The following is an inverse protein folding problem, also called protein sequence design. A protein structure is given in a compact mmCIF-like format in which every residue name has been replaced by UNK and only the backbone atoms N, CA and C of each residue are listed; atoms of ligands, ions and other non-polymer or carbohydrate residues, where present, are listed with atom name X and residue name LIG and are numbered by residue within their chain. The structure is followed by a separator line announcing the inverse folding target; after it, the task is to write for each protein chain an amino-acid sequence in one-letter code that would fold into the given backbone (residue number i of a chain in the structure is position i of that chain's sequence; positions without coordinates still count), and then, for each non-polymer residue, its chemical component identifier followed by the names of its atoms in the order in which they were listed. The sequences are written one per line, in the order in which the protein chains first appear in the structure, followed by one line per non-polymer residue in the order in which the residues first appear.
data_IF_378775706262
#
_entry.id   IF_378775706262
#
_cell.length_a   1.000
_cell.length_b   1.000
_cell.length_c   1.000
_cell.angle_alpha   90.00
_cell.angle_beta   90.00
_cell.angle_gamma   90.00
#
_symmetry.space_group_name_H-M   'P 1'
#
loop_
_entity.id
_entity.type
_entity.pdbx_description
1 polymer ?
#
# COMPACT_ATOMS: atom_id res chain seq x y z
N UNK A 1 19.41 -1.90 46.22
CA UNK A 1 20.26 -0.44 45.63
C UNK A 1 19.23 0.85 45.49
N UNK A 2 19.53 1.57 46.72
CA UNK A 2 19.05 3.17 46.58
C UNK A 2 19.05 3.75 45.12
N UNK A 3 18.58 3.66 44.08
CA UNK A 3 18.75 4.39 43.00
C UNK A 3 18.30 6.02 43.46
N UNK A 4 19.14 6.70 43.67
CA UNK A 4 19.36 8.06 43.80
C UNK A 4 18.94 9.14 42.50
N UNK A 5 17.65 9.94 43.06
CA UNK A 5 17.44 10.84 42.15
C UNK A 5 18.22 11.42 41.18
N UNK A 6 19.22 12.03 41.57
CA UNK A 6 20.36 12.31 40.82
C UNK A 6 20.72 11.41 39.56
N UNK A 7 21.14 10.43 39.74
CA UNK A 7 21.18 9.39 38.82
C UNK A 7 20.35 8.91 37.50
N UNK A 8 18.91 8.59 37.86
CA UNK A 8 17.96 8.98 37.14
C UNK A 8 17.57 10.20 36.28
N UNK A 9 17.94 11.26 36.98
CA UNK A 9 18.15 12.69 35.99
C UNK A 9 19.26 12.53 34.99
N UNK A 10 20.23 12.08 35.52
CA UNK A 10 21.24 12.28 34.69
C UNK A 10 21.25 11.21 33.39
N UNK A 11 20.72 10.18 33.58
CA UNK A 11 20.67 9.43 32.71
C UNK A 11 19.25 9.86 31.83
N UNK A 12 18.02 10.14 32.34
CA UNK A 12 17.52 10.85 31.57
C UNK A 12 17.73 11.79 30.75
N UNK A 13 18.92 12.74 31.63
CA UNK A 13 19.51 13.96 30.30
C UNK A 13 20.34 13.26 29.23
N UNK A 14 21.08 12.14 29.62
CA UNK A 14 22.33 11.80 28.80
C UNK A 14 21.09 11.26 27.72
N UNK A 15 20.21 10.33 27.59
CA UNK A 15 19.61 10.03 26.50
C UNK A 15 18.59 11.14 25.85
N UNK A 16 17.88 11.97 26.74
CA UNK A 16 17.66 13.15 25.90
C UNK A 16 18.50 13.88 24.95
N UNK A 17 19.63 13.94 25.19
CA UNK A 17 20.60 14.33 24.71
C UNK A 17 21.34 13.59 23.44
N UNK A 18 21.46 11.85 23.73
CA UNK A 18 21.39 10.74 22.79
C UNK A 18 20.43 11.04 21.47
N UNK A 19 18.95 11.43 22.13
CA UNK A 19 17.99 11.52 21.07
C UNK A 19 18.07 13.03 20.55
N UNK A 20 18.51 13.93 21.00
CA UNK A 20 18.73 15.10 20.32
C UNK A 20 19.82 15.13 19.31
N UNK A 21 20.81 14.60 19.66
CA UNK A 21 22.09 14.47 18.67
C UNK A 21 21.90 13.53 17.62
N UNK A 22 20.94 12.38 17.91
CA UNK A 22 20.30 11.39 16.20
C UNK A 22 19.30 12.05 15.71
N UNK A 23 18.70 13.26 16.21
CA UNK A 23 17.84 14.15 15.28
C UNK A 23 18.17 15.40 14.33
N UNK A 24 19.67 15.11 14.47
CA UNK A 24 20.92 15.79 13.48
C UNK A 24 21.32 14.95 12.29
N UNK A 25 20.24 13.97 11.66
CA UNK A 25 20.50 13.73 10.32
C UNK A 25 20.71 14.43 9.07
N UNK A 26 21.59 15.19 9.23
CA UNK A 26 22.54 16.49 8.49
C UNK A 26 21.69 15.76 6.63
N UNK A 27 20.47 15.94 6.25
CA UNK A 27 20.27 16.08 4.99
C UNK A 27 21.27 16.57 3.73
N UNK A 28 21.90 17.28 3.90
CA UNK A 28 22.86 18.01 2.98
C UNK A 28 24.40 17.62 2.52
N UNK A 29 24.60 16.63 3.25
CA UNK A 29 25.83 15.14 2.45
C UNK A 29 24.94 14.92 0.99
N UNK A 30 24.82 15.40 -0.03
CA UNK A 30 24.43 15.54 -1.34
C UNK A 30 25.81 15.20 -1.64
N UNK A 31 26.42 14.24 -2.07
CA UNK A 31 27.95 13.67 -2.75
C UNK A 31 27.68 14.45 -4.15
N UNK A 32 28.26 15.40 -4.59
CA UNK A 32 28.21 16.52 -5.86
C UNK A 32 28.22 15.21 -6.78
N UNK A 33 27.26 15.75 -7.71
CA UNK A 33 27.99 15.74 -9.14
C UNK A 33 26.85 14.56 -10.29
N UNK A 34 26.68 13.65 -9.52
CA UNK A 34 25.54 12.35 -10.69
C UNK A 34 23.89 12.42 -9.62
N UNK A 35 22.62 13.13 -10.35
CA UNK A 35 21.41 12.87 -10.15
C UNK A 35 20.90 11.52 -9.52
N UNK A 36 21.22 10.77 -9.97
CA UNK A 36 20.72 8.53 -9.52
C UNK A 36 19.03 9.16 -10.01
N UNK A 37 18.54 9.86 -11.02
CA UNK A 37 17.23 10.31 -11.36
C UNK A 37 16.28 11.15 -10.61
N UNK A 38 16.80 12.12 -9.90
CA UNK A 38 16.83 13.42 -9.38
C UNK A 38 16.88 14.80 -10.45
N UNK A 39 15.77 15.24 -10.54
CA UNK A 39 15.66 16.05 -11.53
C UNK A 39 15.39 17.46 -11.03
N UNK A 40 15.64 19.39 -11.94
CA UNK A 40 14.46 20.21 -11.01
C UNK A 40 13.19 20.57 -11.71
N UNK A 41 13.25 20.04 -12.93
CA UNK A 41 11.89 19.68 -13.67
C UNK A 41 11.35 18.30 -14.44
N UNK A 42 10.06 18.63 -14.05
CA UNK A 42 9.41 17.35 -14.28
C UNK A 42 9.61 17.06 -16.11
N UNK A 43 9.93 17.93 -17.20
CA UNK A 43 10.46 17.77 -18.62
C UNK A 43 11.96 16.91 -18.47
N UNK A 44 12.30 17.60 -17.58
CA UNK A 44 13.92 16.95 -17.65
C UNK A 44 13.87 15.55 -17.26
N UNK A 45 13.15 15.16 -16.25
CA UNK A 45 13.13 13.85 -14.99
C UNK A 45 12.22 13.01 -16.52
N UNK A 46 11.35 13.55 -17.56
CA UNK A 46 10.71 12.52 -18.90
C UNK A 46 12.05 12.62 -19.84
N UNK A 47 12.78 13.26 -19.86
CA UNK A 47 13.48 13.23 -21.04
C UNK A 47 14.79 12.22 -20.90
N UNK A 48 14.89 12.47 -19.59
CA UNK A 48 16.23 11.52 -18.84
C UNK A 48 15.69 9.70 -19.10
N UNK A 49 14.36 9.73 -18.45
CA UNK A 49 13.46 8.39 -18.52
C UNK A 49 13.58 8.02 -19.89
N UNK A 50 12.94 8.94 -21.25
CA UNK A 50 12.71 8.46 -22.07
C UNK A 50 14.17 7.77 -23.05
N UNK A 51 15.56 8.21 -22.59
CA UNK A 51 16.69 8.38 -23.33
C UNK A 51 17.61 7.03 -22.76
N UNK A 52 16.99 6.65 -21.32
CA UNK A 52 16.87 5.41 -20.60
C UNK A 52 16.31 4.51 -21.39
N UNK A 53 15.12 4.42 -21.45
CA UNK A 53 14.19 3.60 -21.75
C UNK A 53 14.03 3.10 -23.46
N UNK A 54 15.28 3.58 -24.11
CA UNK A 54 15.75 3.43 -25.72
C UNK A 54 17.10 2.52 -25.19
N UNK A 55 17.42 2.21 -23.82
CA UNK A 55 18.64 1.96 -23.85
C UNK A 55 18.28 0.38 -23.26
N UNK A 56 17.20 0.75 -22.10
CA UNK A 56 16.77 -0.94 -21.35
C UNK A 56 15.70 -1.45 -22.63
N UNK A 57 15.35 -1.37 -23.77
CA UNK A 57 14.48 -1.43 -25.07
C UNK A 57 15.84 -2.77 -25.37
N UNK A 58 17.20 -2.91 -25.37
CA UNK A 58 18.31 -3.75 -25.64
C UNK A 58 18.10 -4.60 -24.73
N UNK A 59 17.99 -4.51 -23.90
CA UNK A 59 18.48 -5.18 -22.54
C UNK A 59 17.77 -6.84 -22.73
N UNK A 60 18.20 -8.03 -22.58
CA UNK A 60 17.58 -8.89 -21.99
C UNK A 60 16.63 -9.41 -20.94
N UNK A 61 15.86 -10.12 -21.19
CA UNK A 61 15.05 -10.35 -20.06
C UNK A 61 15.62 -10.98 -18.76
N UNK A 62 17.38 -11.34 -19.33
CA UNK A 62 18.09 -12.16 -17.97
C UNK A 62 19.00 -10.51 -17.00
N UNK A 63 18.87 -9.62 -18.39
CA UNK A 63 19.21 -8.58 -17.44
C UNK A 63 18.77 -7.52 -16.67
N UNK A 64 17.68 -7.50 -17.07
CA UNK A 64 16.02 -7.22 -16.56
C UNK A 64 16.05 -7.85 -15.20
N UNK A 65 15.97 -9.26 -15.06
CA UNK A 65 15.78 -9.66 -13.95
C UNK A 65 16.68 -9.63 -12.84
N UNK A 66 18.45 -9.50 -13.55
CA UNK A 66 19.37 -8.77 -12.87
C UNK A 66 19.43 -7.37 -12.06
N UNK A 67 18.47 -6.76 -13.10
CA UNK A 67 17.94 -5.23 -12.32
C UNK A 67 17.37 -5.26 -11.05
N UNK A 68 15.97 -6.46 -11.28
CA UNK A 68 14.97 -6.56 -10.14
C UNK A 68 15.97 -7.21 -9.13
N UNK A 69 17.00 -7.94 -9.04
CA UNK A 69 17.77 -8.58 -7.55
C UNK A 69 18.49 -7.31 -7.48
N UNK A 70 19.26 -6.20 -8.25
CA UNK A 70 20.12 -5.38 -7.82
C UNK A 70 18.79 -4.76 -6.67
N UNK A 71 17.32 -4.22 -6.82
CA UNK A 71 16.68 -3.79 -6.57
C UNK A 71 15.99 -4.24 -5.33
N UNK A 72 15.69 -5.08 -5.18
CA UNK A 72 15.48 -6.06 -3.97
C UNK A 72 16.64 -5.94 -3.25
N UNK A 73 17.79 -6.26 -3.62
CA UNK A 73 19.19 -6.57 -2.84
C UNK A 73 19.44 -5.29 -1.86
N UNK A 74 19.16 -4.07 -2.66
CA UNK A 74 19.81 -2.77 -2.30
C UNK A 74 18.51 -2.41 -1.22
N UNK A 75 17.46 -2.80 -1.13
CA UNK A 75 16.37 -2.34 0.01
C UNK A 75 16.67 -3.50 0.85
N UNK A 76 17.05 -4.68 0.58
CA UNK A 76 16.54 -5.41 2.00
C UNK A 76 17.89 -5.98 3.05
N UNK A 77 18.99 -5.05 2.32
CA UNK A 77 20.08 -4.72 3.35
C UNK A 77 19.73 -4.23 4.37
N UNK A 78 20.16 -4.44 5.58
CA UNK A 78 19.22 -4.18 6.91
C UNK A 78 19.63 -2.35 7.34
N UNK A 79 20.82 -2.06 6.88
CA UNK A 79 20.66 -0.66 7.23
C UNK A 79 19.72 0.55 6.35
N UNK A 80 19.67 -0.38 5.04
CA UNK A 80 18.85 0.48 4.39
C UNK A 80 17.09 0.33 4.32
N UNK A 81 16.73 -1.22 4.37
CA UNK A 81 15.34 -0.83 4.65
C UNK A 81 14.80 -0.04 6.49
N UNK A 82 15.81 -0.46 7.23
CA UNK A 82 15.66 0.52 8.68
C UNK A 82 16.06 2.03 8.36
N UNK A 83 16.66 2.54 7.55
CA UNK A 83 16.70 3.86 6.94
C UNK A 83 15.14 4.28 6.57
N UNK A 84 14.67 3.43 5.32
CA UNK A 84 13.61 4.32 5.17
C UNK A 84 12.30 4.06 5.40
N UNK A 85 12.05 3.18 6.45
CA UNK A 85 11.20 2.66 7.25
C UNK A 85 11.13 4.11 8.64
N UNK A 86 12.34 4.52 8.90
CA UNK A 86 12.76 5.61 9.53
C UNK A 86 12.29 6.86 8.85
N UNK A 87 12.75 6.89 7.72
CA UNK A 87 12.31 8.49 7.15
C UNK A 87 10.72 8.78 6.59
N UNK A 88 10.40 7.38 6.41
CA UNK A 88 9.01 7.25 5.63
C UNK A 88 7.89 7.84 7.07
N UNK A 89 8.23 6.87 8.07
CA UNK A 89 7.45 7.55 9.42
C UNK A 89 7.76 8.95 9.64
N UNK A 90 8.78 9.23 9.85
CA UNK A 90 9.73 10.60 10.40
C UNK A 90 9.30 11.65 9.35
N UNK A 91 8.95 11.74 8.07
CA UNK A 91 8.38 13.10 7.22
C UNK A 91 7.05 12.88 7.42
N UNK A 92 6.26 11.55 7.02
CA UNK A 92 4.83 11.51 7.07
C UNK A 92 4.21 11.71 8.09
N UNK A 93 4.93 11.14 9.44
CA UNK A 93 4.02 11.18 10.48
C UNK A 93 2.90 10.37 10.84
N UNK A 94 2.78 9.34 9.76
CA UNK A 94 2.25 8.40 9.67
C UNK A 94 2.48 6.46 10.02
N UNK A 95 1.88 6.01 10.33
CA UNK A 95 2.07 4.15 10.79
C UNK A 95 2.67 4.24 11.99
N UNK A 96 3.59 3.01 11.69
CA UNK A 96 4.61 2.62 12.77
C UNK A 96 5.76 1.87 11.93
N UNK A 97 6.63 2.64 12.72
CA UNK A 97 8.46 2.25 12.05
C UNK A 97 8.60 0.14 12.03
N UNK A 98 7.44 -0.24 13.00
CA UNK A 98 8.26 -1.66 13.14
C UNK A 98 6.95 -2.23 11.73
N UNK A 99 5.73 -1.84 11.75
CA UNK A 99 4.90 -2.48 10.40
C UNK A 99 5.52 -1.28 8.98
N UNK A 100 6.32 -0.74 8.85
CA UNK A 100 6.67 0.01 7.56
C UNK A 100 8.48 -0.86 7.44
N UNK A 101 8.20 -1.71 8.44
CA UNK A 101 10.19 -2.52 8.14
C UNK A 101 9.37 -3.97 7.05
N UNK A 102 8.38 -4.38 8.08
CA UNK A 102 7.39 -5.38 7.24
C UNK A 102 7.12 -4.81 6.10
N UNK A 103 6.21 -3.83 5.74
CA UNK A 103 6.02 -3.53 4.23
C UNK A 103 6.99 -3.16 3.60
N UNK A 104 7.61 -2.52 3.85
CA UNK A 104 9.19 -2.66 2.97
C UNK A 104 10.15 -3.93 2.34
N UNK A 105 9.86 -4.72 3.65
CA UNK A 105 10.41 -6.11 3.26
C UNK A 105 9.42 -6.71 2.63
N UNK A 106 8.26 -7.24 2.95
CA UNK A 106 7.25 -7.92 1.38
C UNK A 106 7.26 -7.53 0.74
N UNK A 107 7.04 -6.09 0.14
CA UNK A 107 7.29 -5.23 -1.00
C UNK A 107 8.34 -5.72 -1.92
N UNK A 108 9.91 -5.49 -1.64
CA UNK A 108 11.23 -6.65 -2.08
C UNK A 108 10.49 -7.66 -2.06
N UNK A 109 10.59 -8.36 -0.80
CA UNK A 109 10.50 -9.60 -0.92
C UNK A 109 10.20 -10.48 -1.63
N UNK A 110 8.38 -9.94 -1.97
CA UNK A 110 7.53 -10.43 -2.75
C UNK A 110 6.94 -10.29 -3.81
N UNK A 111 7.66 -9.12 -4.59
CA UNK A 111 6.72 -7.97 -5.79
C UNK A 111 7.58 -9.11 -7.01
N UNK A 112 6.80 -9.87 -8.10
CA UNK A 112 7.42 -10.43 -9.09
C UNK A 112 8.20 -9.78 -9.79
N UNK A 113 9.09 -10.34 -10.07
CA UNK A 113 10.35 -10.04 -11.26
C UNK A 113 9.90 -11.02 -12.91
N UNK A 114 10.47 -10.56 -13.50
CA UNK A 114 10.69 -10.97 -14.81
C UNK A 114 9.93 -12.30 -15.10
N UNK A 115 9.89 -13.30 -13.92
CA UNK A 115 8.99 -14.73 -14.12
C UNK A 115 7.76 -14.23 -14.26
N UNK A 116 6.97 -13.37 -13.83
CA UNK A 116 5.39 -12.86 -13.91
C UNK A 116 5.55 -13.28 -15.74
N UNK A 117 5.91 -12.75 -16.68
CA UNK A 117 6.25 -12.27 -17.85
C UNK A 117 6.16 -13.78 -18.77
N UNK A 118 4.94 -14.62 -18.54
CA UNK A 118 5.31 -16.01 -19.29
C UNK A 118 4.61 -15.96 -20.83
N UNK A 119 5.40 -16.11 -21.49
CA UNK A 119 4.85 -16.64 -23.09
C UNK A 119 4.19 -17.62 -23.09
N UNK A 120 3.09 -17.39 -23.69
CA UNK A 120 2.13 -18.09 -24.71
C UNK A 120 2.49 -18.73 -25.73
N UNK A 121 2.63 -20.06 -26.48
CA UNK A 121 2.44 -21.11 -27.67
C UNK A 121 1.48 -21.12 -27.86
N UNK A 122 0.91 -21.15 -28.98
CA UNK A 122 0.26 -22.01 -29.65
C UNK A 122 0.67 -22.00 -30.55
N UNK A 123 0.64 -23.43 -30.97
CA UNK A 123 0.46 -24.57 -32.42
C UNK A 123 -0.25 -25.40 -33.00
N UNK A 124 -0.23 -25.51 -34.34
CA UNK A 124 -1.59 -26.20 -35.17
C UNK A 124 -1.35 -26.57 -36.85
N UNK A 125 -1.53 -26.83 -37.69
CA UNK A 125 -1.07 -27.31 -39.19
C UNK A 125 -1.38 -25.78 -39.83
N UNK A 126 -1.69 -24.80 -39.34
CA UNK A 126 -1.31 -23.47 -39.87
C UNK A 126 0.00 -22.68 -39.46
N UNK A 127 0.95 -23.58 -38.71
CA UNK A 127 2.06 -23.17 -38.08
C UNK A 127 2.20 -22.62 -36.67
N UNK A 128 2.52 -21.32 -36.23
CA UNK A 128 2.86 -21.23 -34.75
C UNK A 128 2.90 -19.60 -34.33
N UNK A 129 1.77 -19.38 -33.25
CA UNK A 129 1.57 -17.85 -32.98
C UNK A 129 2.31 -17.93 -31.59
N UNK A 130 3.51 -16.67 -31.50
CA UNK A 130 4.15 -16.44 -29.79
C UNK A 130 2.96 -15.53 -29.21
N UNK A 131 2.88 -15.26 -27.88
CA UNK A 131 2.32 -14.15 -27.43
C UNK A 131 2.96 -13.77 -26.32
N UNK A 132 3.72 -12.60 -26.24
CA UNK A 132 4.85 -11.92 -25.38
C UNK A 132 4.40 -10.73 -25.04
N UNK A 133 4.73 -10.34 -23.57
CA UNK A 133 4.75 -9.35 -22.84
C UNK A 133 5.41 -8.34 -22.98
N UNK A 134 5.37 -7.25 -23.70
CA UNK A 134 6.20 -5.71 -24.29
C UNK A 134 5.86 -4.93 -23.60
N UNK A 135 6.67 -3.92 -23.31
CA UNK A 135 6.81 -2.61 -22.77
C UNK A 135 5.64 -1.72 -23.21
N UNK A 136 5.27 -1.15 -22.49
CA UNK A 136 4.70 0.20 -22.91
C UNK A 136 5.95 1.40 -23.12
N UNK A 137 6.75 1.36 -22.71
CA UNK A 137 7.45 2.54 -22.48
C UNK A 137 7.78 3.41 -21.08
N UNK A 138 8.12 4.88 -21.11
CA UNK A 138 8.03 5.63 -19.96
C UNK A 138 6.41 5.68 -19.13
N UNK A 139 6.49 4.87 -18.16
CA UNK A 139 5.59 5.13 -17.08
C UNK A 139 5.56 6.30 -16.26
N UNK A 140 4.41 7.22 -16.16
CA UNK A 140 4.80 8.46 -14.74
C UNK A 140 3.53 7.27 -13.85
N UNK A 141 3.94 7.17 -12.43
CA UNK A 141 3.38 7.18 -11.62
C UNK A 141 3.24 7.71 -10.21
N UNK A 142 1.86 7.97 -9.70
CA UNK A 142 1.84 8.89 -8.41
C UNK A 142 1.66 8.26 -7.23
N UNK A 143 2.75 8.16 -6.48
CA UNK A 143 2.34 7.72 -5.17
C UNK A 143 1.55 8.26 -3.92
N UNK A 144 1.78 7.89 -2.81
CA UNK A 144 0.72 8.09 -1.82
C UNK A 144 1.78 8.36 -0.68
N UNK A 145 0.87 8.80 0.48
CA UNK A 145 2.24 9.85 1.67
C UNK A 145 1.48 7.92 2.36
N UNK A 146 0.87 7.10 2.37
CA UNK A 146 0.50 6.21 3.18
C UNK A 146 1.48 5.34 3.28
N UNK A 147 1.93 5.08 1.45
CA UNK A 147 2.38 3.63 1.82
C UNK A 147 3.83 4.08 0.63
N UNK A 148 4.82 5.37 0.82
CA UNK A 148 5.55 5.96 -0.32
C UNK A 148 6.56 5.06 -0.60
N UNK A 149 7.14 4.17 0.36
CA UNK A 149 8.15 3.89 0.05
C UNK A 149 7.79 2.37 -0.86
N UNK A 150 6.69 1.50 -0.01
CA UNK A 150 6.30 0.26 -0.49
C UNK A 150 5.83 0.28 -1.61
N UNK A 151 5.14 1.77 -2.26
CA UNK A 151 4.82 1.91 -3.77
C UNK A 151 5.58 1.68 -4.71
N UNK A 152 6.87 3.00 -4.66
CA UNK A 152 7.58 3.05 -5.60
C UNK A 152 8.89 1.69 -5.31
N UNK A 153 8.35 1.03 -4.32
CA UNK A 153 9.84 -0.36 -4.70
C UNK A 153 8.72 -1.26 -5.50
N UNK A 154 7.53 -1.50 -5.20
CA UNK A 154 7.17 -2.35 -5.85
C UNK A 154 6.48 -2.62 -7.62
N UNK A 155 6.64 -0.51 -7.96
CA UNK A 155 6.17 -0.13 -9.34
C UNK A 155 7.44 -0.18 -10.02
N UNK A 156 8.85 0.12 -8.76
CA UNK A 156 9.92 -0.44 -9.65
C UNK A 156 10.69 -1.57 -9.92
N UNK A 157 10.38 -2.39 -9.55
CA UNK A 157 10.33 -3.56 -9.46
C UNK A 157 9.71 -4.25 -11.05
N UNK A 158 8.02 -3.82 -11.23
CA UNK A 158 7.52 -4.43 -11.84
C UNK A 158 7.74 -3.63 -13.39
N UNK A 159 7.97 -2.77 -13.14
CA UNK A 159 7.76 -1.80 -14.80
C UNK A 159 9.07 -2.18 -15.03
N UNK A 160 10.50 -2.05 -14.02
CA UNK A 160 11.36 -2.50 -14.93
C UNK A 160 11.55 -4.28 -15.36
N UNK A 161 11.06 -4.89 -15.11
CA UNK A 161 11.23 -6.19 -15.08
C UNK A 161 10.24 -6.32 -16.66
N UNK A 162 9.10 -5.91 -16.28
CA UNK A 162 8.40 -5.39 -18.40
C UNK A 162 9.22 -4.53 -19.12
N UNK A 163 10.31 -3.88 -18.44
CA UNK A 163 11.28 -3.24 -19.67
C UNK A 163 10.40 -1.93 -19.73
N UNK A 164 9.97 -1.33 -18.88
CA UNK A 164 9.80 0.43 -18.89
C UNK A 164 10.35 0.84 -17.81
N UNK A 165 11.00 2.35 -18.38
CA UNK A 165 11.40 3.24 -17.25
C UNK A 165 9.87 3.95 -16.32
N UNK A 166 10.34 4.52 -15.38
CA UNK A 166 9.44 4.94 -14.55
C UNK A 166 10.13 7.06 -13.97
N UNK A 167 8.81 7.17 -14.14
CA UNK A 167 8.82 8.93 -13.60
C UNK A 167 8.14 8.92 -12.20
N UNK A 168 8.53 8.93 -11.21
CA UNK A 168 7.85 9.28 -10.20
C UNK A 168 7.33 10.63 -9.46
N UNK A 169 5.92 10.86 -9.63
CA UNK A 169 5.26 11.91 -8.90
C UNK A 169 4.77 12.08 -7.34
N UNK A 170 5.59 12.11 -6.69
CA UNK A 170 5.65 11.49 -4.98
C UNK A 170 4.73 12.61 -4.30
N UNK A 171 3.95 12.15 -3.82
CA UNK A 171 3.29 13.55 -2.55
C UNK A 171 4.36 14.30 -1.75
N UNK A 172 4.33 15.79 -1.77
CA UNK A 172 4.69 16.47 -1.24
C UNK A 172 5.68 16.01 0.46
N UNK A 173 4.56 15.64 0.86
CA UNK A 173 4.97 15.31 2.85
C UNK A 173 5.44 13.87 2.66
N UNK A 174 6.09 13.14 1.06
CA UNK A 174 7.02 12.28 1.11
C UNK A 174 7.91 12.17 0.81
N UNK A 175 8.27 13.52 -0.03
CA UNK A 175 9.22 13.62 -0.67
C UNK A 175 10.49 12.91 -0.67
N UNK A 176 10.87 13.66 0.34
CA UNK A 176 12.36 13.31 0.48
C UNK A 176 12.75 11.87 0.81
N UNK A 177 12.05 10.95 1.52
CA UNK A 177 11.91 9.51 1.54
C UNK A 177 11.94 9.07 0.12
N UNK A 178 11.16 9.75 -0.69
CA UNK A 178 11.26 8.90 -2.22
C UNK A 178 12.05 9.61 -2.77
N UNK A 179 12.89 10.51 -2.83
CA UNK A 179 14.39 10.78 -3.47
C UNK A 179 15.56 10.16 -2.83
N UNK A 180 15.37 9.41 -1.82
CA UNK A 180 16.48 8.93 -1.16
C UNK A 180 16.02 7.59 -1.36
N UNK A 181 14.79 6.92 -1.54
CA UNK A 181 15.33 5.49 -2.45
C UNK A 181 14.84 5.53 -3.55
N UNK A 182 14.65 6.42 -4.38
CA UNK A 182 14.77 6.25 -5.92
C UNK A 182 16.88 6.61 -6.20
N UNK A 183 17.15 7.62 -5.65
CA UNK A 183 19.08 7.92 -5.23
C UNK A 183 19.74 6.49 -4.81
N UNK A 184 19.09 5.88 -3.93
CA UNK A 184 19.55 4.44 -3.72
C UNK A 184 19.36 3.41 -4.29
N UNK A 185 18.20 3.14 -5.00
CA UNK A 185 18.12 2.30 -6.32
C UNK A 185 18.99 2.73 -7.58
N UNK A 186 18.83 3.87 -7.74
CA UNK A 186 19.69 4.40 -9.30
C UNK A 186 21.01 4.00 -8.88
N UNK A 187 21.33 4.45 -7.82
CA UNK A 187 23.17 4.53 -7.50
C UNK A 187 23.79 2.69 -7.62
N UNK A 188 22.67 1.74 -7.09
CA UNK A 188 22.95 0.30 -7.07
C UNK A 188 22.60 0.03 -8.55
N UNK A 189 21.73 0.19 -9.26
CA UNK A 189 21.58 -0.11 -10.84
C UNK A 189 22.89 0.26 -11.51
N UNK A 190 23.19 1.57 -11.32
CA UNK A 190 24.58 1.85 -12.28
C UNK A 190 25.48 1.85 -12.00
N UNK A 191 26.27 1.30 -10.67
CA UNK A 191 27.07 0.61 -10.23
C UNK A 191 27.47 -0.71 -11.04
N UNK A 192 26.59 -1.46 -11.18
CA UNK A 192 26.10 -2.59 -11.90
C UNK A 192 26.16 -3.02 -13.53
N UNK A 193 26.16 -1.32 -14.00
CA UNK A 193 26.27 -1.36 -15.15
C UNK A 193 24.75 -1.31 -16.15
N UNK A 194 23.50 -0.86 -15.41
CA UNK A 194 22.21 -0.51 -15.62
C UNK A 194 22.37 0.72 -16.54
N UNK A 195 21.21 1.27 -17.42
CA UNK A 195 20.77 2.22 -17.75
C UNK A 195 21.02 3.36 -16.76
N UNK A 196 21.70 4.47 -16.70
CA UNK A 196 21.22 5.78 -15.62
C UNK A 196 19.83 6.18 -16.20
N UNK A 197 19.29 6.46 -14.99
CA UNK A 197 17.72 7.32 -14.99
C UNK A 197 16.85 6.16 -15.79
N UNK A 198 17.07 4.72 -14.82
CA UNK A 198 15.67 3.70 -15.18
C UNK A 198 14.52 4.13 -14.14
N UNK A 199 14.78 5.31 -13.07
CA UNK A 199 13.42 5.34 -12.35
C UNK A 199 14.24 7.14 -11.81
N UNK A 200 13.19 7.99 -12.22
CA UNK A 200 13.25 9.57 -12.41
C UNK A 200 12.36 9.86 -11.24
N UNK A 201 12.63 11.15 -10.80
CA UNK A 201 11.43 12.05 -9.98
C UNK A 201 12.16 13.82 -10.20
N UNK A 202 11.43 14.47 -9.51
CA UNK A 202 11.61 15.84 -9.50
C UNK A 202 12.09 15.96 -8.27
N UNK A 203 13.29 16.95 -7.74
CA UNK A 203 13.34 17.60 -6.29
C UNK A 203 12.44 18.23 -5.58
N UNK A 204 11.31 18.90 -6.05
CA UNK A 204 10.02 19.53 -5.75
C UNK A 204 8.87 19.22 -6.16
N UNK A 205 8.62 18.05 -5.64
CA UNK A 205 7.13 17.57 -6.61
C UNK A 205 5.82 18.56 -5.88
N UNK A 206 4.79 18.92 -7.29
CA UNK A 206 3.93 19.56 -7.31
C UNK A 206 2.76 19.28 -7.68
N UNK A 207 1.34 19.95 -7.75
CA UNK A 207 0.57 19.81 -8.32
C UNK A 207 0.74 19.79 -9.59
N UNK A 208 1.33 21.19 -10.04
CA UNK A 208 1.81 21.68 -11.39
C UNK A 208 2.81 20.26 -11.98
N UNK A 209 3.67 19.74 -11.49
CA UNK A 209 4.61 18.83 -11.89
C UNK A 209 4.12 17.50 -12.13
N UNK A 210 2.95 17.15 -11.68
CA UNK A 210 2.41 16.38 -11.84
C UNK A 210 1.12 16.19 -12.92
N UNK A 211 0.45 17.46 -13.06
CA UNK A 211 0.17 18.02 -14.79
C UNK A 211 0.72 17.73 -16.15
N UNK A 212 2.10 18.11 -15.51
CA UNK A 212 2.93 18.50 -16.79
C UNK A 212 2.92 16.65 -16.97
N UNK A 213 3.68 15.43 -16.29
CA UNK A 213 3.87 14.41 -16.13
C UNK A 213 2.81 13.62 -17.10
N UNK A 214 1.55 14.21 -16.79
CA UNK A 214 0.48 13.45 -17.01
C UNK A 214 0.18 13.67 -18.54
N UNK A 215 0.21 14.97 -18.81
CA UNK A 215 0.40 15.24 -20.31
C UNK A 215 1.18 15.26 -21.17
N UNK A 216 2.29 15.30 -21.04
CA UNK A 216 3.71 14.71 -21.23
C UNK A 216 3.42 13.61 -22.26
N UNK A 217 3.70 14.10 -23.38
CA UNK A 217 3.91 12.67 -24.94
C UNK A 217 4.32 11.34 -24.96
N UNK A 218 5.71 12.06 -24.28
CA UNK A 218 6.56 10.52 -23.92
C UNK A 218 6.04 9.59 -22.75
N UNK A 219 5.17 10.32 -21.75
CA UNK A 219 4.21 8.99 -21.14
C UNK A 219 3.37 8.48 -21.17
N UNK A 220 3.45 6.95 -21.77
CA UNK A 220 2.95 6.02 -22.65
C UNK A 220 1.35 5.79 -21.85
N UNK A 221 1.81 5.48 -20.30
CA UNK A 221 0.89 4.85 -19.21
C UNK A 221 0.87 5.78 -17.91
N UNK A 222 -0.27 6.06 -17.25
CA UNK A 222 -0.09 6.68 -16.14
C UNK A 222 -0.70 5.36 -15.07
N UNK A 223 0.08 5.48 -13.88
CA UNK A 223 -0.49 4.92 -12.53
C UNK A 223 -0.57 5.92 -11.71
N UNK A 224 -1.53 5.99 -11.06
CA UNK A 224 -2.05 5.98 -9.59
C UNK A 224 -2.57 5.68 -8.40
N UNK A 225 -1.49 5.81 -7.26
CA UNK A 225 -1.62 4.98 -6.12
C UNK A 225 -2.30 6.51 -4.86
N UNK A 226 -3.54 6.48 -4.88
CA UNK A 226 -4.19 7.23 -4.04
C UNK A 226 -5.45 7.79 -4.00
N UNK A 227 -5.90 8.65 -3.78
CA UNK A 227 -7.56 8.66 -3.35
C UNK A 227 -8.11 8.93 -4.74
N UNK A 228 -9.56 8.79 -4.33
CA UNK A 228 -10.46 8.88 -5.77
C UNK A 228 -10.16 10.03 -7.04
N UNK A 229 -9.98 11.30 -6.31
CA UNK A 229 -10.07 12.47 -7.35
C UNK A 229 -8.78 12.24 -8.69
N UNK A 230 -7.91 11.81 -7.89
CA UNK A 230 -6.27 11.49 -8.79
C UNK A 230 -6.74 10.21 -9.72
N UNK A 231 -7.23 9.36 -9.06
CA UNK A 231 -7.78 8.16 -10.28
C UNK A 231 -8.88 8.58 -11.16
N UNK A 232 -9.62 9.03 -10.53
CA UNK A 232 -10.63 9.93 -11.91
C UNK A 232 -9.53 11.21 -12.59
N UNK A 233 -9.05 11.67 -12.42
CA UNK A 233 -8.02 12.45 -13.28
C UNK A 233 -7.20 11.59 -14.36
N UNK A 234 -6.24 10.87 -13.87
CA UNK A 234 -6.00 9.85 -14.49
C UNK A 234 -6.54 9.71 -16.08
N UNK A 235 -7.77 8.88 -15.43
CA UNK A 235 -8.60 8.24 -16.17
C UNK A 235 -8.92 9.00 -17.77
N UNK A 236 -9.23 10.04 -16.90
CA UNK A 236 -9.97 11.06 -17.90
C UNK A 236 -9.06 11.83 -18.96
N UNK A 237 -7.09 11.77 -19.10
CA UNK A 237 -6.36 11.85 -20.04
C UNK A 237 -6.45 11.27 -20.84
N UNK A 238 -6.88 10.28 -21.18
CA UNK A 238 -7.27 9.77 -22.65
C UNK A 238 -6.20 8.63 -22.87
N UNK A 239 -5.13 8.79 -21.68
CA UNK A 239 -3.92 8.10 -21.89
C UNK A 239 -3.96 6.11 -21.38
N UNK A 240 -3.49 4.80 -21.47
CA UNK A 240 -3.71 4.11 -20.40
C UNK A 240 -3.56 4.47 -19.04
N UNK A 241 -4.40 4.37 -18.34
CA UNK A 241 -4.34 4.83 -16.88
C UNK A 241 -4.73 3.26 -16.32
N UNK A 242 -3.61 3.25 -15.18
CA UNK A 242 -3.79 2.05 -13.69
C UNK A 242 -4.34 2.62 -12.76
N UNK A 243 -5.15 2.83 -11.62
CA UNK A 243 -6.36 3.15 -10.74
C UNK A 243 -5.81 2.39 -9.84
N UNK A 244 -5.26 2.62 -8.66
CA UNK A 244 -5.41 2.08 -7.05
C UNK A 244 -6.28 3.41 -6.56
N UNK A 245 -7.12 2.67 -5.71
CA UNK A 245 -8.18 3.84 -5.51
C UNK A 245 -8.28 3.66 -3.48
N UNK A 246 -9.29 4.21 -3.21
CA UNK A 246 -9.46 3.91 -1.59
C UNK A 246 -10.04 2.58 -1.83
N UNK A 247 -10.62 1.99 -0.24
CA UNK A 247 -11.02 0.82 0.18
C UNK A 247 -11.59 1.49 1.14
N UNK A 248 -12.71 0.81 1.60
CA UNK A 248 -13.33 0.58 2.78
C UNK A 248 -13.75 -0.82 2.87
N UNK A 249 -12.81 -1.78 3.97
CA UNK A 249 -12.46 -3.08 3.74
C UNK A 249 -13.29 -3.61 5.13
N UNK A 250 -14.82 -4.27 4.50
CA UNK A 250 -15.74 -4.76 5.57
C UNK A 250 -15.12 -6.12 6.35
N UNK A 251 -15.33 -6.73 7.32
CA UNK A 251 -15.42 -8.09 7.68
C UNK A 251 -16.83 -7.98 8.04
N UNK A 252 -16.97 -9.34 7.98
CA UNK A 252 -17.97 -10.29 8.62
C UNK A 252 -18.12 -11.13 9.06
N UNK A 253 -18.30 -10.84 10.47
CA UNK A 253 -17.95 -12.37 11.72
C UNK A 253 -18.92 -13.30 11.52
N UNK A 254 -19.47 -15.04 11.39
CA UNK A 254 -20.80 -15.67 11.64
C UNK A 254 -20.83 -16.31 12.58
N UNK A 255 -21.37 -17.13 13.14
CA UNK A 255 -21.62 -18.20 14.09
C UNK A 255 -21.09 -19.53 13.88
N UNK A 256 -20.41 -19.64 12.84
CA UNK A 256 -19.43 -20.68 12.79
C UNK A 256 -17.75 -20.25 13.05
N UNK A 257 -17.66 -19.17 12.94
CA UNK A 257 -16.39 -18.50 13.19
C UNK A 257 -15.48 -18.94 14.15
N UNK A 258 -14.05 -19.37 14.19
CA UNK A 258 -13.06 -19.49 15.03
C UNK A 258 -13.19 -17.97 16.13
N UNK A 259 -13.76 -17.61 16.66
CA UNK A 259 -14.27 -16.42 17.55
C UNK A 259 -13.11 -15.80 18.21
N UNK A 260 -12.29 -16.18 18.91
CA UNK A 260 -10.86 -15.62 19.70
C UNK A 260 -10.22 -15.71 18.68
N UNK A 261 -9.72 -16.45 17.66
CA UNK A 261 -8.75 -16.15 16.21
C UNK A 261 -9.41 -15.09 15.52
N UNK A 262 -10.50 -14.71 15.68
CA UNK A 262 -11.44 -13.85 14.55
C UNK A 262 -11.04 -12.19 15.28
N UNK A 263 -11.11 -12.20 16.52
CA UNK A 263 -10.82 -11.01 17.33
C UNK A 263 -9.07 -10.63 17.21
N UNK A 264 -8.35 -11.36 17.18
CA UNK A 264 -7.15 -11.51 17.55
C UNK A 264 -6.95 -10.69 15.80
N UNK A 265 -7.72 -11.69 14.36
CA UNK A 265 -6.86 -11.06 13.61
C UNK A 265 -7.30 -10.16 12.90
N UNK A 266 -8.52 -9.56 13.23
CA UNK A 266 -9.75 -8.13 13.54
C UNK A 266 -8.83 -6.97 13.79
N UNK A 267 -7.97 -7.56 15.49
CA UNK A 267 -7.21 -6.17 15.71
C UNK A 267 -6.49 -6.17 15.38
N UNK A 268 -5.18 -7.00 15.10
CA UNK A 268 -4.27 -6.85 14.90
C UNK A 268 -4.38 -6.41 12.97
N UNK A 269 -5.21 -6.50 12.18
CA UNK A 269 -5.33 -6.28 10.91
C UNK A 269 -5.61 -4.54 11.05
N UNK A 270 -7.20 -4.71 11.44
CA UNK A 270 -7.01 -3.22 11.89
C UNK A 270 -6.09 -1.93 12.21
N UNK A 271 -5.26 -2.69 13.04
CA UNK A 271 -3.96 -1.89 13.95
C UNK A 271 -2.90 -1.82 12.87
N UNK A 272 -2.88 -2.96 12.00
CA UNK A 272 -1.36 -2.68 11.12
C UNK A 272 -1.42 -1.35 10.23
N UNK A 273 0.05 -0.85 10.58
CA UNK A 273 0.48 0.66 10.80
C UNK A 273 -0.82 1.52 10.82
N UNK A 274 -1.21 1.77 11.91
CA UNK A 274 -2.25 2.56 12.33
C UNK A 274 -3.41 2.22 11.67
N UNK A 275 -3.98 1.56 10.90
CA UNK A 275 -4.99 1.30 10.05
C UNK A 275 -4.74 2.55 8.58
N UNK A 276 -3.71 2.45 8.39
CA UNK A 276 -2.76 3.32 7.30
C UNK A 276 -3.02 2.60 6.04
N UNK A 277 -2.91 1.60 5.79
CA UNK A 277 -3.15 0.21 4.47
C UNK A 277 -4.53 0.52 4.15
N UNK A 278 -4.83 0.74 2.57
CA UNK A 278 -6.28 0.66 2.22
C UNK A 278 -6.73 -0.71 2.27
N UNK A 279 -6.12 -1.73 2.62
CA UNK A 279 -6.55 -3.13 2.43
C UNK A 279 -6.94 -3.42 3.93
N UNK A 280 -6.83 -2.51 5.09
CA UNK A 280 -6.86 -2.67 6.96
C UNK A 280 -8.47 -3.29 6.78
N UNK A 281 -9.07 -3.18 8.04
CA UNK A 281 -10.36 -3.37 8.71
C UNK A 281 -10.79 -2.33 8.88
N UNK A 282 -11.92 -1.56 8.01
CA UNK A 282 -12.68 -0.79 8.55
C UNK A 282 -13.96 -0.83 8.88
N UNK A 283 -14.87 -1.99 9.21
CA UNK A 283 -16.17 -1.82 9.59
C UNK A 283 -16.07 -3.34 9.93
N UNK A 284 -16.75 -3.85 11.40
CA UNK A 284 -17.09 -5.22 11.43
C UNK A 284 -18.81 -5.44 11.50
N UNK A 285 -18.90 -6.59 10.63
CA UNK A 285 -20.43 -6.80 10.68
C UNK A 285 -20.36 -8.48 10.85
N UNK A 286 -20.70 -8.04 12.56
CA UNK A 286 -21.08 -9.63 13.31
C UNK A 286 -22.70 -9.60 13.74
N UNK A 287 -23.15 -11.29 13.85
CA UNK A 287 -23.84 -11.94 13.93
C UNK A 287 -24.40 -11.81 15.44
N UNK A 288 -25.36 -11.15 15.86
CA UNK A 288 -25.78 -11.09 17.13
C UNK A 288 -25.22 -12.19 18.36
N UNK A 289 -25.97 -13.31 17.81
CA UNK A 289 -25.16 -14.23 18.70
C UNK A 289 -23.64 -14.67 19.33
N UNK A 290 -23.12 -14.72 18.31
CA UNK A 290 -21.51 -14.25 19.02
C UNK A 290 -20.46 -12.56 19.09
N UNK A 291 -21.33 -11.78 18.95
CA UNK A 291 -21.02 -10.27 19.13
C UNK A 291 -20.48 -10.14 20.11
N UNK A 292 -20.86 -10.80 21.44
CA UNK A 292 -20.48 -10.04 22.63
C UNK A 292 -19.35 -10.71 23.40
N UNK A 293 -19.18 -11.83 22.29
CA UNK A 293 -17.98 -13.05 22.61
C UNK A 293 -16.67 -12.09 21.98
N UNK A 294 -17.21 -11.72 20.52
CA UNK A 294 -16.01 -10.99 19.44
C UNK A 294 -15.86 -9.58 20.39
N UNK A 295 -16.28 -8.88 20.71
CA UNK A 295 -16.13 -7.48 21.31
C UNK A 295 -15.05 -8.21 22.62
N UNK A 296 -15.55 -8.94 23.42
CA UNK A 296 -14.96 -9.54 24.83
C UNK A 296 -13.16 -9.93 24.06
N UNK A 297 -13.40 -10.65 23.11
CA UNK A 297 -12.09 -11.30 22.75
C UNK A 297 -10.87 -10.22 22.18
N UNK A 298 -11.82 -8.94 21.13
CA UNK A 298 -11.20 -8.11 21.07
C UNK A 298 -10.18 -7.45 21.77
N UNK A 299 -11.21 -6.80 23.37
CA UNK A 299 -10.67 -6.43 24.23
C UNK A 299 -9.28 -7.11 25.10
N UNK A 300 -9.73 -8.08 24.83
CA UNK A 300 -8.28 -8.93 25.74
C UNK A 300 -6.99 -8.64 24.61
N UNK A 301 -7.40 -8.58 23.60
CA UNK A 301 -6.36 -8.53 22.69
C UNK A 301 -5.79 -6.93 22.13
N UNK A 302 -6.01 -5.89 23.00
CA UNK A 302 -5.70 -4.65 22.60
C UNK A 302 -6.91 -3.40 22.39
N UNK A 303 -7.79 -3.93 22.26
CA UNK A 303 -8.94 -3.20 21.68
C UNK A 303 -9.44 -2.06 23.41
N UNK A 304 -10.22 -1.28 23.31
CA UNK A 304 -10.71 0.22 23.81
C UNK A 304 -12.53 0.27 23.55
N UNK A 305 -13.15 -0.11 24.42
CA UNK A 305 -14.35 0.17 23.57
C UNK A 305 -14.95 1.31 24.21
N UNK A 306 -15.08 2.27 23.69
CA UNK A 306 -16.23 2.78 23.62
C UNK A 306 -18.00 2.89 23.42
N UNK A 307 -18.44 2.69 25.05
CA UNK A 307 -20.00 2.50 24.60
C UNK A 307 -20.37 3.91 24.94
N UNK A 308 -20.24 4.84 25.68
CA UNK A 308 -21.47 6.08 25.41
C UNK A 308 -21.23 6.45 24.57
N UNK A 309 -22.32 7.08 23.77
CA UNK A 309 -22.91 7.64 22.48
C UNK A 309 -22.16 9.19 22.30
N UNK A 310 -22.31 9.22 23.61
CA UNK A 310 -22.23 11.31 23.43
C UNK A 310 -20.45 11.24 23.39
N UNK A 311 -19.56 10.00 24.08
CA UNK A 311 -18.08 10.05 23.66
C UNK A 311 -17.92 9.55 22.61
N UNK A 312 -18.65 8.57 21.81
CA UNK A 312 -18.94 8.60 20.15
C UNK A 312 -18.90 9.69 19.44
N UNK A 313 -20.09 10.69 19.45
CA UNK A 313 -20.50 11.58 18.58
C UNK A 313 -18.93 12.48 18.75
N UNK A 314 -18.36 13.04 20.40
CA UNK A 314 -17.50 13.45 20.23
C UNK A 314 -16.03 12.71 19.87
N UNK A 315 -15.84 11.75 19.64
CA UNK A 315 -14.73 11.33 18.96
C UNK A 315 -14.75 11.42 17.58
N UNK A 316 -16.24 10.88 16.85
CA UNK A 316 -16.35 11.86 15.61
C UNK A 316 -16.22 12.89 15.21
N UNK A 317 -16.79 14.05 15.89
CA UNK A 317 -16.32 15.49 16.02
C UNK A 317 -14.78 15.90 15.78
N UNK A 318 -14.38 15.54 16.38
CA UNK A 318 -12.56 15.17 16.94
C UNK A 318 -11.76 14.91 15.76
N UNK A 319 -12.50 13.60 14.96
CA UNK A 319 -11.68 12.82 14.06
C UNK A 319 -12.00 13.30 12.69
N UNK A 320 -12.87 13.82 12.15
CA UNK A 320 -13.90 14.33 10.71
C UNK A 320 -13.31 15.84 10.86
N UNK A 321 -13.14 16.36 9.36
CA UNK A 321 -13.10 17.27 8.91
C UNK A 321 -14.56 17.72 8.39
N UNK A 322 -14.44 19.81 8.35
CA UNK A 322 -16.02 19.98 7.70
C UNK A 322 -16.85 19.20 6.37
N UNK A 323 -16.25 17.99 5.56
CA UNK A 323 -16.67 17.59 4.56
C UNK A 323 -17.07 15.87 5.04
N UNK A 324 -16.96 15.98 6.30
CA UNK A 324 -17.05 14.22 6.98
C UNK A 324 -15.71 13.57 6.48
N UNK A 325 -14.90 13.50 5.87
CA UNK A 325 -13.51 12.94 5.55
C UNK A 325 -12.54 13.14 7.14
N UNK A 326 -11.43 12.17 7.54
CA UNK A 326 -10.79 12.33 7.90
C UNK A 326 -10.14 13.59 8.26
N UNK A 327 -9.80 13.46 9.26
CA UNK A 327 -8.60 15.19 9.47
C UNK A 327 -7.28 14.49 9.53
N UNK A 328 -6.23 15.17 8.61
CA UNK A 328 -4.97 14.81 8.10
C UNK A 328 -4.49 14.33 9.08
N UNK A 329 -4.51 15.17 10.60
CA UNK A 329 -3.71 15.36 11.56
C UNK A 329 -3.86 14.05 12.40
N UNK A 330 -4.92 13.48 12.05
CA UNK A 330 -5.32 12.07 13.04
C UNK A 330 -4.77 10.74 12.00
N UNK A 331 -4.91 11.03 10.58
CA UNK A 331 -4.67 9.88 9.94
C UNK A 331 -3.16 9.23 10.12
N UNK A 332 -3.23 8.26 10.72
CA UNK A 332 -2.25 7.07 10.74
C UNK A 332 -1.39 7.07 12.00
N UNK A 333 -2.25 7.95 12.79
CA UNK A 333 -2.18 7.89 14.50
C UNK A 333 -2.41 6.91 15.46
N UNK A 334 -2.00 6.63 16.36
CA UNK A 334 -2.26 5.30 17.49
C UNK A 334 -3.54 5.66 17.81
N UNK A 335 -4.12 4.93 18.23
CA UNK A 335 -5.07 4.53 19.24
C UNK A 335 -4.83 5.29 20.65
N UNK A 336 -4.09 5.01 21.36
CA UNK A 336 -3.52 5.82 22.24
C UNK A 336 -3.47 7.49 22.30
N UNK A 337 -2.84 8.02 21.38
CA UNK A 337 -3.08 9.49 21.00
C UNK A 337 -4.26 9.88 20.64
N UNK A 338 -5.04 8.85 19.37
CA UNK A 338 -6.40 9.62 19.64
C UNK A 338 -7.62 9.81 20.67
N UNK A 339 -7.47 8.58 21.78
CA UNK A 339 -8.03 8.49 23.12
C UNK A 339 -7.69 9.71 24.01
N UNK A 340 -6.17 10.12 24.20
CA UNK A 340 -5.85 10.81 24.80
C UNK A 340 -6.24 12.15 24.24
N UNK A 341 -6.22 13.01 23.02
CA UNK A 341 -7.00 14.18 22.13
C UNK A 341 -8.21 14.05 23.08
N UNK A 342 -9.12 12.87 23.08
CA UNK A 342 -10.49 12.92 23.41
C UNK A 342 -10.34 12.91 25.39
N UNK A 343 -9.67 12.86 25.91
CA UNK A 343 -9.34 13.26 27.49
C UNK A 343 -9.30 11.32 28.18
N UNK A 344 -9.21 10.43 27.14
CA UNK A 344 -9.43 9.24 27.69
C UNK A 344 -7.77 8.71 28.10
N UNK A 345 -7.46 8.40 29.22
CA UNK A 345 -6.00 7.58 29.27
C UNK A 345 -6.28 6.31 29.24
N UNK A 346 -5.22 5.75 28.44
CA UNK A 346 -5.54 4.26 28.38
C UNK A 346 -3.53 3.75 28.33
N UNK A 347 -3.57 2.40 28.15
CA UNK A 347 -2.07 2.23 27.74
C UNK A 347 -1.66 2.19 26.79
N UNK A 348 -0.59 2.42 26.76
CA UNK A 348 -0.02 2.21 24.89
C UNK A 348 -0.06 1.21 24.13
N UNK A 349 -0.08 0.12 24.98
CA UNK A 349 -0.12 -1.35 24.74
C UNK A 349 -1.81 -1.43 23.45
N UNK A 350 -2.53 -0.55 23.84
CA UNK A 350 -3.95 -0.16 23.07
C UNK A 350 -3.84 0.26 21.39
N UNK A 351 -4.51 -0.94 20.66
CA UNK A 351 -4.45 -1.32 19.80
C UNK A 351 -5.14 -0.63 18.58
N UNK A 352 -6.62 -0.50 19.47
CA UNK A 352 -7.66 -0.10 18.39
C UNK A 352 -8.37 0.32 19.23
N UNK A 353 -9.39 1.28 18.68
CA UNK A 353 -10.43 1.92 19.87
C UNK A 353 -11.82 1.12 18.65
N UNK A 354 -12.90 0.64 19.64
CA UNK A 354 -14.08 -0.13 19.18
C UNK A 354 -15.22 0.43 19.64
N UNK A 355 -16.26 0.41 18.82
CA UNK A 355 -18.21 0.86 19.18
C UNK A 355 -18.77 -0.04 18.67
N UNK A 356 -19.93 0.03 19.71
CA UNK A 356 -21.17 -0.65 18.65
C UNK A 356 -21.77 0.35 18.19
N UNK A 357 -21.91 0.35 16.84
CA UNK A 357 -23.12 1.35 16.12
C UNK A 357 -23.71 1.25 14.99
N UNK A 358 -24.96 1.89 14.66
CA UNK A 358 -25.85 1.25 13.70
C UNK A 358 -25.09 1.20 11.93
N UNK A 359 -25.72 0.28 11.14
CA UNK A 359 -24.84 0.14 9.49
C UNK A 359 -24.76 1.19 9.00
N UNK A 360 -25.49 2.77 9.42
CA UNK A 360 -25.50 3.72 8.83
C UNK A 360 -24.59 4.53 9.41
N UNK A 361 -24.19 4.48 10.67
CA UNK A 361 -23.00 5.17 11.52
C UNK A 361 -22.07 5.83 10.15
N UNK A 362 -21.19 7.00 10.68
CA UNK A 362 -20.04 7.90 9.73
C UNK A 362 -18.98 6.75 9.77
N UNK A 363 -18.81 6.32 10.76
CA UNK A 363 -17.24 5.22 10.80
C UNK A 363 -17.43 3.84 10.12
N UNK A 364 -18.89 3.69 9.51
CA UNK A 364 -18.89 2.22 8.61
C UNK A 364 -18.96 2.99 7.73
N UNK A 365 -19.43 4.19 7.09
CA UNK A 365 -19.79 4.34 5.77
C UNK A 365 -17.95 5.35 4.83
N UNK A 366 -17.74 5.57 6.30
CA UNK A 366 -16.40 6.56 5.73
C UNK A 366 -14.87 6.12 5.99
N UNK A 367 -14.07 6.09 5.19
CA UNK A 367 -12.69 5.35 5.38
C UNK A 367 -12.25 6.35 6.03
N UNK A 368 -11.63 6.04 7.61
CA UNK A 368 -10.66 6.77 8.10
C UNK A 368 -9.51 6.80 8.24
N UNK A 369 -8.87 5.88 7.87
CA UNK A 369 -7.57 5.33 7.94
C UNK A 369 -6.54 5.87 9.36
N UNK A 370 -7.37 4.89 10.04
CA UNK A 370 -6.88 5.50 11.51
C UNK A 370 -7.41 4.48 12.61
N UNK A 371 -7.02 3.77 13.49
CA UNK A 371 -7.37 2.81 14.55
C UNK A 371 -8.70 2.40 15.08
N UNK A 372 -9.63 3.03 14.33
CA UNK A 372 -11.29 3.35 14.92
C UNK A 372 -11.59 2.34 13.90
N UNK A 373 -12.63 1.04 14.58
CA UNK A 373 -13.09 0.51 14.25
C UNK A 373 -14.71 -0.14 14.84
N UNK A 374 -15.79 0.63 13.92
CA UNK A 374 -17.12 0.59 14.37
C UNK A 374 -17.64 -1.30 14.36
N UNK A 375 -18.49 -1.74 15.45
CA UNK A 375 -18.95 -2.94 15.16
C UNK A 375 -20.35 -3.13 15.43
N UNK A 376 -21.15 -3.49 13.94
CA UNK A 376 -21.98 -3.45 13.46
C UNK A 376 -22.73 -4.90 13.94
N UNK A 377 -23.89 -5.19 15.00
CA UNK A 377 -24.68 -6.36 14.98
C UNK A 377 -26.06 -6.34 14.27
N UNK A 378 -26.22 -7.44 13.64
CA UNK A 378 -26.69 -8.08 12.92
C UNK A 378 -27.80 -9.20 13.07
N UNK A 379 -28.80 -9.47 12.25
CA UNK A 379 -29.88 -10.87 12.84
C UNK A 379 -29.08 -11.84 12.64
N UNK A 380 -28.29 -12.05 11.43
CA UNK A 380 -27.83 -13.06 10.80
C UNK A 380 -26.62 -12.98 9.80
N UNK A 381 -25.80 -14.06 9.19
CA UNK A 381 -24.95 -14.00 8.26
C UNK A 381 -25.12 -13.14 6.50
N UNK A 382 -26.80 -13.57 6.42
CA UNK A 382 -26.96 -12.53 4.80
C UNK A 382 -26.90 -11.54 5.17
N UNK A 383 -27.37 -11.13 6.39
CA UNK A 383 -27.84 -9.53 6.63
C UNK A 383 -26.41 -8.92 6.73
N UNK A 384 -25.49 -9.54 7.18
CA UNK A 384 -24.34 -9.29 7.35
C UNK A 384 -23.25 -8.98 6.25
N UNK A 385 -23.58 -10.04 5.31
CA UNK A 385 -23.26 -9.84 4.20
C UNK A 385 -23.59 -8.83 3.08
N UNK A 386 -24.80 -8.33 3.17
CA UNK A 386 -25.75 -7.70 2.54
C UNK A 386 -25.05 -5.99 2.89
N UNK A 387 -25.04 -6.16 4.24
CA UNK A 387 -24.33 -4.47 5.22
C UNK A 387 -23.18 -4.81 4.71
N UNK A 388 -21.81 -5.92 4.67
CA UNK A 388 -21.05 -5.46 4.20
C UNK A 388 -20.55 -4.93 2.53
N UNK A 389 -21.43 -5.65 1.91
CA UNK A 389 -21.50 -4.94 0.07
C UNK A 389 -21.97 -3.74 -0.11
N UNK A 390 -23.24 -2.94 0.83
CA UNK A 390 -23.53 -1.73 1.09
C UNK A 390 -22.03 -1.28 1.10
N UNK A 391 -21.76 -1.12 2.49
CA UNK A 391 -19.98 -0.45 2.99
C UNK A 391 -18.76 -0.51 2.42
N UNK A 392 -18.92 -1.84 1.50
CA UNK A 392 -17.79 -1.51 0.34
C UNK A 392 -17.55 -0.54 -0.86
N UNK A 393 -18.89 0.24 -0.78
CA UNK A 393 -19.37 0.81 -2.09
C UNK A 393 -18.90 0.87 -3.34
N UNK A 394 -18.70 -0.57 -4.04
CA UNK A 394 -18.05 -0.48 -5.12
C UNK A 394 -16.96 -0.21 -5.34
N UNK A 395 -16.03 0.29 -4.37
CA UNK A 395 -14.64 -0.04 -4.20
C UNK A 395 -13.86 -1.44 -5.45
N UNK A 396 -14.42 -2.55 -5.16
CA UNK A 396 -14.06 -3.55 -5.35
C UNK A 396 -12.29 -3.51 -4.83
N UNK A 397 -12.52 -3.31 -3.57
CA UNK A 397 -10.73 -3.49 -2.73
C UNK A 397 -10.84 -4.57 -2.29
N UNK A 398 -10.76 -5.25 -1.02
CA UNK A 398 -10.84 -6.13 -0.07
C UNK A 398 -12.15 -5.92 1.03
N UNK A 399 -12.43 -7.54 1.01
CA UNK A 399 -13.14 -8.08 1.94
C UNK A 399 -12.50 -8.83 3.27
N UNK A 400 -12.74 -9.29 4.10
CA UNK A 400 -12.60 -10.12 5.10
C UNK A 400 -13.63 -11.05 5.28
N UNK A 401 -13.50 -12.06 5.64
CA UNK A 401 -14.86 -13.05 6.48
C UNK A 401 -14.33 -14.26 7.13
N UNK A 402 -14.68 -14.11 8.49
CA UNK A 402 -14.58 -14.97 9.89
C UNK A 402 -15.51 -15.83 9.47
N UNK A 403 -15.36 -17.16 9.20
CA UNK A 403 -16.34 -18.07 8.84
C UNK A 403 -16.01 -19.87 8.30
N UNK A 404 -16.62 -20.84 9.18
CA UNK A 404 -16.25 -21.84 8.51
C UNK A 404 -17.79 -22.44 7.36
N UNK A 405 -18.19 -21.30 6.76
CA UNK A 405 -19.37 -21.94 6.43
C UNK A 405 -18.74 -21.63 4.43
N UNK A 406 -19.01 -22.56 3.99
CA UNK A 406 -18.12 -22.53 2.58
C UNK A 406 -19.19 -21.85 1.73
N UNK A 407 -20.21 -21.79 2.04
CA UNK A 407 -21.62 -21.13 0.99
C UNK A 407 -21.49 -20.05 0.96
N UNK A 408 -21.53 -19.55 2.53
CA UNK A 408 -21.50 -18.20 2.84
C UNK A 408 -20.60 -17.52 2.32
N UNK A 409 -19.27 -18.12 2.76
CA UNK A 409 -17.96 -17.37 1.86
C UNK A 409 -18.33 -17.28 0.60
N UNK A 410 -18.68 -18.21 0.00
CA UNK A 410 -18.71 -18.40 -1.63
C UNK A 410 -19.81 -16.88 -1.69
N UNK A 411 -20.73 -17.15 -0.88
CA UNK A 411 -21.61 -16.24 -1.33
C UNK A 411 -21.14 -14.38 -1.49
N UNK A 412 -20.23 -14.57 -0.07
CA UNK A 412 -19.83 -12.97 -0.11
C UNK A 412 -18.73 -12.79 -1.26
N UNK A 413 -18.10 -13.41 -1.41
CA UNK A 413 -16.79 -13.39 -2.21
C UNK A 413 -17.36 -12.98 -3.66
N UNK A 414 -18.54 -13.94 -4.29
CA UNK A 414 -19.27 -13.49 -5.29
C UNK A 414 -20.02 -12.10 -5.71
N UNK A 415 -20.92 -11.91 -4.50
CA UNK A 415 -21.20 -10.85 -4.40
C UNK A 415 -20.53 -9.20 -4.36
N UNK A 416 -19.36 -9.31 -3.62
CA UNK A 416 -18.66 -8.10 -3.27
C UNK A 416 -17.53 -7.73 -4.50
N UNK A 417 -17.50 -8.65 -5.29
CA UNK A 417 -16.30 -8.88 -6.21
C UNK A 417 -14.95 -8.30 -6.03
N UNK A 418 -14.56 -8.32 -5.13
CA UNK A 418 -13.45 -7.51 -4.18
C UNK A 418 -12.02 -8.23 -4.99
N UNK A 419 -10.89 -7.52 -5.11
CA UNK A 419 -9.38 -7.46 -5.68
C UNK A 419 -9.08 -8.53 -4.82
N UNK A 420 -8.90 -8.55 -3.60
CA UNK A 420 -8.73 -9.41 -2.68
C UNK A 420 -9.76 -9.83 -1.33
N UNK A 421 -9.98 -11.42 -1.71
CA UNK A 421 -10.98 -11.82 -0.32
C UNK A 421 -10.21 -12.65 1.00
N UNK A 422 -10.05 -12.19 1.82
CA UNK A 422 -9.52 -13.15 2.97
C UNK A 422 -10.26 -13.68 3.80
N UNK A 423 -9.96 -15.09 3.90
CA UNK A 423 -10.74 -16.28 4.78
C UNK A 423 -9.81 -16.47 6.35
N UNK A 424 -10.36 -15.72 7.48
CA UNK A 424 -9.56 -16.52 8.62
C UNK A 424 -8.81 -16.22 8.97
N UNK A 425 -7.95 -15.09 8.31
CA UNK A 425 -6.91 -14.19 8.76
C UNK A 425 -7.01 -13.07 8.53
N UNK A 426 -5.94 -12.14 8.75
CA UNK A 426 -5.98 -10.68 9.30
C UNK A 426 -5.62 -10.17 7.65
N UNK A 427 -6.10 -9.07 7.43
CA UNK A 427 -6.43 -8.41 6.08
C UNK A 427 -5.09 -8.21 5.29
N UNK A 428 -3.86 -8.17 6.49
CA UNK A 428 -2.90 -7.90 6.01
C UNK A 428 -2.36 -9.68 4.84
N UNK A 429 -2.79 -10.30 5.28
CA UNK A 429 -2.33 -11.67 4.64
C UNK A 429 -2.85 -11.75 3.04
N UNK A 430 -3.56 -10.92 2.81
CA UNK A 430 -4.00 -11.24 1.27
C UNK A 430 -3.41 -9.83 0.58
N UNK A 431 -2.03 -9.36 1.30
CA UNK A 431 -0.93 -8.90 0.37
C UNK A 431 0.44 -9.51 0.91
N UNK A 432 0.29 -10.57 1.34
CA UNK A 432 1.60 -11.57 1.37
C UNK A 432 1.87 -11.53 2.86
N UNK A 433 2.00 -10.77 3.86
CA UNK A 433 2.45 -10.99 4.83
C UNK A 433 1.66 -12.06 5.97
N UNK A 434 2.45 -12.93 6.08
CA UNK A 434 1.67 -14.47 6.87
C UNK A 434 0.72 -14.86 5.80
N UNK A 435 0.65 -14.51 4.47
CA UNK A 435 -0.23 -15.62 3.09
C UNK A 435 0.81 -15.64 2.45
N UNK A 436 -0.27 -16.73 1.43
CA UNK A 436 0.47 -16.73 -0.12
C UNK A 436 0.22 -15.74 -1.09
N UNK A 437 1.13 -16.06 -1.77
CA UNK A 437 0.78 -14.72 -3.46
C UNK A 437 1.67 -13.97 -3.54
N UNK A 438 1.75 -12.91 -4.38
CA UNK A 438 2.31 -11.90 -4.52
C UNK A 438 2.16 -10.82 -3.71
N UNK A 439 3.04 -9.24 -3.76
CA UNK A 439 2.37 -8.34 -3.29
C UNK A 439 2.56 -7.22 -3.88
N UNK A 440 1.78 -5.90 -3.83
CA UNK A 440 2.02 -4.73 -4.53
C UNK A 440 1.07 -3.92 -3.30
N UNK A 441 1.73 -2.80 -3.51
CA UNK A 441 0.67 -1.10 -3.10
C UNK A 441 0.10 -0.26 -3.61
N UNK A 442 -0.22 -1.45 -5.15
CA UNK A 442 -0.86 -0.53 -6.63
C UNK A 442 -2.02 -1.57 -6.43
N UNK A 443 -2.96 -1.51 -5.83
CA UNK A 443 -3.98 -2.64 -5.98
C UNK A 443 -5.19 -1.70 -6.86
N UNK A 444 -5.38 -2.04 -8.15
CA UNK A 444 -5.95 -1.41 -9.18
C UNK A 444 -7.16 -1.72 -9.38
N UNK A 445 -8.53 -2.08 -8.30
CA UNK A 445 -9.63 -2.34 -8.82
C UNK A 445 -10.33 -1.28 -10.11
N UNK A 446 -10.58 -0.47 -9.39
CA UNK A 446 -11.50 0.75 -9.94
C UNK A 446 -10.90 0.58 -12.36
N UNK A 447 -9.99 0.33 -12.35
CA UNK A 447 -9.23 0.33 -13.74
C UNK A 447 -9.26 -1.79 -14.51
N UNK A 448 -9.29 -2.47 -13.40
CA UNK A 448 -9.53 -4.06 -13.38
C UNK A 448 -8.60 -4.90 -13.33
N UNK A 449 -6.78 -4.02 -13.12
CA UNK A 449 -5.78 -5.18 -13.08
C UNK A 449 -5.71 -5.59 -11.38
N UNK A 450 -6.49 -5.47 -10.91
CA UNK A 450 -6.59 -5.99 -9.52
C UNK A 450 -4.76 -5.88 -8.68
N UNK A 451 -4.20 -7.19 -8.21
CA UNK A 451 -2.77 -6.32 -7.32
C UNK A 451 -2.22 -7.21 -8.94
N UNK A 452 -1.29 -5.14 -8.96
CA UNK A 452 -0.57 -4.89 -10.33
C UNK A 452 0.45 -6.02 -9.99
N UNK A 453 0.96 -6.54 -11.02
CA UNK A 453 2.52 -7.04 -10.90
C UNK A 453 3.24 -6.53 -12.33
N UNK A 454 4.51 -7.26 -12.96
CA UNK A 454 4.91 -7.01 -14.36
C UNK A 454 4.36 -7.05 -15.51
N UNK A 455 3.66 -7.82 -15.72
CA UNK A 455 2.28 -8.08 -16.30
C UNK A 455 1.05 -6.75 -17.13
N UNK A 456 1.09 -6.51 -15.44
CA UNK A 456 -0.53 -5.49 -15.91
C UNK A 456 0.37 -4.27 -16.43
N UNK A 457 1.86 -4.16 -16.63
CA UNK A 457 2.35 -2.74 -17.02
C UNK A 457 2.85 -3.16 -18.95
N UNK A 458 2.50 -3.99 -19.02
CA UNK A 458 3.02 -4.29 -20.15
C UNK A 458 1.59 -4.32 -21.20
N UNK A 459 1.83 -4.69 -22.72
CA UNK A 459 1.32 -4.68 -23.23
C UNK A 459 1.26 -6.17 -24.08
N UNK A 460 0.47 -7.05 -24.33
CA UNK A 460 0.10 -8.85 -25.00
C UNK A 460 0.71 -7.76 -26.59
N UNK A 461 1.86 -8.73 -27.39
CA UNK A 461 2.09 -8.71 -28.78
C UNK A 461 2.16 -10.01 -29.69
N UNK A 462 1.85 -10.41 -30.43
CA UNK A 462 1.15 -11.87 -31.36
C UNK A 462 2.41 -11.68 -32.33
N UNK A 463 3.42 -12.53 -32.33
CA UNK A 463 4.31 -12.74 -33.48
C UNK A 463 3.85 -14.49 -33.88
N UNK A 464 3.63 -13.90 -35.51
CA UNK A 464 2.76 -15.03 -36.47
C UNK A 464 3.63 -15.53 -36.98
N UNK A 465 4.19 -16.64 -37.80
CA UNK A 465 4.59 -17.80 -38.53
C UNK A 465 4.06 -18.83 -39.17
N UNK A 466 3.62 -18.73 -39.96
CA UNK A 466 2.04 -20.02 -41.06
C UNK A 466 3.25 -20.49 -42.04
N UNK A 467 2.41 -21.89 -42.73
CA UNK A 467 2.88 -22.77 -43.37
C UNK A 467 4.55 -23.62 -42.51
N UNK A 468 4.97 -23.48 -41.63
CA UNK A 468 6.04 -24.17 -40.99
C UNK A 468 6.09 -24.05 -39.61
N UNK A 469 7.34 -24.79 -39.03
CA UNK A 469 7.19 -25.04 -37.56
C UNK A 469 6.23 -25.58 -36.63
N UNK A 470 5.67 -27.18 -37.71
CA UNK A 470 4.89 -27.61 -36.83
C UNK A 470 6.04 -28.58 -36.87
N UNK A 471 5.58 -29.61 -35.56
CA UNK A 471 6.53 -31.38 -35.92
C UNK A 471 5.68 -32.18 -35.28
N UNK A 472 4.40 -31.90 -35.46
CA UNK A 472 3.25 -33.36 -35.53
C UNK A 472 2.62 -33.50 -37.16
#
# INVERSE_FOLDING_TARGET
MNITANLVEKLVRQAIQEVQNEKKIDFNTLESAKSYGIFDTMDAAVEASDIAQKKLLKSSMKERQKYVDIIKNVILKKENLELISRMSVGETEIGKYEHKLIKNRVAAEKTPGTEDLITEAMTGDDGITLVEYCPFGVIGAITPTTNPTETVICNSISMIAGGNTVVFSPHPRAKNTTIKLITMINKALEEAGAPENLITTVKEPSIENTNIMMEHSKIRVLVATGGPAIVKKIMSTGKKAIGAGAGNPPVVVDETADIEKAAIDIVNGCSFDNNVPCIAEKEVFAVDGICDYLIHYMKLNGAYEIKDKSTIERLLELVTNEKGGPKVSFVGKSAPYILDKLGIKVSDDTKVIIMEVDKNHHFVTEEMMMPILPIVRVNDVDEAIECAYVAEHGNRHTAIMHSKNVDKLTKMARLLETTIFVKNAPSYAGIGVGGEGHTTFTIAGPTGEGLTSARSFCRKRRCVMTDSFHIR
#
